data_IF_405042438205
#
_entry.id   IF_405042438205
#
_cell.length_a   1.000
_cell.length_b   1.000
_cell.length_c   1.000
_cell.angle_alpha   90.00
_cell.angle_beta   90.00
_cell.angle_gamma   90.00
#
_symmetry.space_group_name_H-M   'P 1'
#
loop_
_entity.id
_entity.type
_entity.pdbx_description
1 polymer ?
#
# COMPACT_ATOMS: atom_id res chain seq x y z
N UNK A 1 -11.32 -23.68 4.60
CA UNK A 1 -10.76 -22.24 4.22
C UNK A 1 -10.95 -21.87 3.21
N UNK A 2 -11.51 -21.08 3.28
CA UNK A 2 -11.42 -19.64 2.26
C UNK A 2 -10.46 -18.93 2.05
N UNK A 3 -10.07 -18.74 0.75
CA UNK A 3 -8.96 -16.94 0.69
C UNK A 3 -9.78 -16.10 1.08
N UNK A 4 -9.82 -14.89 2.00
CA UNK A 4 -10.15 -13.63 2.37
C UNK A 4 -10.56 -12.88 0.72
N UNK A 5 -9.48 -12.90 -0.07
CA UNK A 5 -9.80 -12.00 -1.25
C UNK A 5 -10.38 -12.36 -2.48
N UNK A 6 -10.15 -13.50 -3.11
CA UNK A 6 -10.74 -14.48 -3.88
C UNK A 6 -11.91 -15.63 -4.05
N UNK A 7 -12.12 -15.81 -2.50
CA UNK A 7 -12.93 -16.63 -1.96
C UNK A 7 -13.02 -18.36 -2.24
N UNK A 8 -11.86 -18.98 -3.43
CA UNK A 8 -11.62 -19.97 -3.42
C UNK A 8 -11.15 -20.84 -2.01
N UNK A 9 -11.65 -21.98 -2.25
CA UNK A 9 -11.46 -23.09 -1.55
C UNK A 9 -9.91 -23.24 -1.00
N UNK A 10 -9.17 -23.14 0.31
CA UNK A 10 -7.82 -23.11 0.43
C UNK A 10 -7.79 -24.64 0.84
N UNK A 11 -6.25 -25.24 0.03
CA UNK A 11 -5.79 -26.44 0.56
C UNK A 11 -4.76 -26.36 1.46
N UNK A 12 -4.12 -27.27 2.18
CA UNK A 12 -2.34 -27.06 2.79
C UNK A 12 -1.76 -26.83 2.05
N UNK A 13 -1.64 -26.46 0.59
CA UNK A 13 -0.61 -26.87 0.04
C UNK A 13 -0.69 -24.89 -0.64
N UNK A 14 -1.47 -24.53 -0.93
CA UNK A 14 -2.14 -23.38 -1.05
C UNK A 14 -2.22 -22.14 -0.62
N UNK A 15 -2.67 -22.51 0.45
CA UNK A 15 -2.86 -21.72 1.75
C UNK A 15 -1.89 -20.90 2.72
N UNK A 16 -1.66 -19.62 2.35
CA UNK A 16 -0.46 -18.68 2.89
C UNK A 16 -1.21 -18.17 3.86
N UNK A 17 -0.50 -17.33 4.74
CA UNK A 17 -0.90 -15.94 5.83
C UNK A 17 -0.46 -14.72 5.01
N UNK A 18 -1.30 -13.91 4.98
CA UNK A 18 -0.97 -12.36 4.17
C UNK A 18 -1.25 -11.23 5.43
N UNK A 19 -0.45 -10.21 5.58
CA UNK A 19 -0.38 -9.39 6.32
C UNK A 19 -1.77 -8.69 6.12
N UNK A 20 -2.59 -8.18 6.92
CA UNK A 20 -3.16 -7.27 6.61
C UNK A 20 -2.85 -5.52 6.41
N UNK A 21 -2.14 -5.35 7.47
CA UNK A 21 -0.84 -4.46 7.12
C UNK A 21 0.27 -4.86 7.01
N UNK A 22 1.08 -4.01 6.02
CA UNK A 22 2.23 -4.91 5.62
C UNK A 22 3.29 -4.55 6.72
N UNK A 23 4.38 -5.56 7.07
CA UNK A 23 5.38 -5.32 8.00
C UNK A 23 6.10 -4.05 8.15
N UNK A 24 5.99 -3.54 6.70
CA UNK A 24 7.11 -2.52 6.26
C UNK A 24 6.05 -0.88 7.09
N UNK A 25 5.20 -0.90 7.83
CA UNK A 25 4.86 -0.04 8.50
C UNK A 25 4.44 0.09 9.73
N UNK A 26 5.55 -1.15 9.92
CA UNK A 26 5.71 -1.35 11.66
C UNK A 26 7.35 -0.73 11.53
N UNK A 27 7.37 -0.36 12.69
CA UNK A 27 9.05 -0.37 13.56
C UNK A 27 9.33 -1.61 14.08
N UNK A 28 10.91 -2.21 13.95
CA UNK A 28 11.10 -2.85 14.32
C UNK A 28 10.53 -3.95 15.75
N UNK A 29 10.25 -2.78 16.82
CA UNK A 29 10.19 -3.55 17.77
C UNK A 29 8.63 -3.84 18.07
N UNK A 30 7.39 -3.88 17.02
CA UNK A 30 5.99 -4.17 17.11
C UNK A 30 5.82 -5.75 16.76
N UNK A 31 6.44 -6.84 17.31
CA UNK A 31 6.53 -8.36 17.26
C UNK A 31 5.33 -9.02 17.71
N UNK A 32 4.53 -8.75 18.36
CA UNK A 32 3.35 -9.72 19.02
C UNK A 32 2.48 -9.57 18.31
N UNK A 33 1.56 -9.10 17.63
CA UNK A 33 0.35 -9.32 16.97
C UNK A 33 0.02 -8.66 15.38
N UNK A 34 0.60 -8.98 14.73
CA UNK A 34 0.51 -8.81 13.14
C UNK A 34 -0.38 -9.41 12.67
N UNK A 35 -1.38 -8.65 12.71
CA UNK A 35 -2.35 -9.58 12.03
C UNK A 35 -2.79 -9.89 10.91
N UNK A 36 -2.85 -11.12 10.70
CA UNK A 36 -3.03 -12.31 9.29
C UNK A 36 -4.10 -12.29 8.89
N UNK A 37 -4.63 -12.94 7.68
CA UNK A 37 -5.59 -13.64 6.95
C UNK A 37 -5.42 -14.73 6.46
N UNK A 38 -5.89 -15.65 6.30
CA UNK A 38 -5.89 -16.69 4.94
C UNK A 38 -6.05 -16.56 3.73
N UNK A 39 -4.81 -16.32 3.15
CA UNK A 39 -5.00 -15.97 1.43
C UNK A 39 -4.29 -17.41 0.99
N UNK A 40 -4.48 -16.95 -0.49
CA UNK A 40 -4.39 -18.17 -1.40
C UNK A 40 -2.44 -17.16 -2.05
N UNK A 41 -2.17 -18.20 -2.72
CA UNK A 41 -0.38 -17.77 -2.90
C UNK A 41 -0.82 -16.25 -4.20
N UNK A 42 -1.40 -16.20 -5.01
CA UNK A 42 -1.59 -15.86 -6.19
C UNK A 42 -1.89 -14.66 -5.38
N UNK A 43 -2.78 -14.41 -4.45
CA UNK A 43 -3.44 -13.41 -3.87
C UNK A 43 -2.50 -12.52 -3.28
N UNK A 44 -1.93 -13.03 -2.22
CA UNK A 44 -0.83 -12.57 -1.68
C UNK A 44 0.22 -12.07 -1.99
N UNK A 45 0.95 -12.48 -3.10
CA UNK A 45 1.81 -12.30 -3.80
C UNK A 45 1.90 -10.88 -5.01
N UNK A 46 0.09 -10.95 -5.02
CA UNK A 46 -0.33 -9.69 -5.86
C UNK A 46 0.00 -8.44 -5.38
N UNK A 47 -1.03 -8.58 -3.86
CA UNK A 47 -0.53 -7.53 -3.30
C UNK A 47 0.59 -7.23 -2.81
N UNK A 48 1.41 -7.91 -2.69
CA UNK A 48 3.15 -7.58 -1.90
C UNK A 48 3.43 -6.92 -3.31
N UNK A 49 3.09 -6.80 -4.81
CA UNK A 49 3.52 -6.30 -5.97
C UNK A 49 3.25 -4.67 -5.74
N UNK A 50 1.63 -4.98 -5.78
CA UNK A 50 0.84 -3.53 -5.15
C UNK A 50 1.71 -2.56 -4.22
N UNK A 51 2.21 -3.31 -2.84
CA UNK A 51 2.65 -2.55 -1.98
C UNK A 51 3.81 -2.08 -2.75
N UNK A 52 4.93 -3.15 -2.94
CA UNK A 52 5.98 -2.48 -4.09
C UNK A 52 5.75 -1.15 -4.71
N UNK A 53 4.72 -1.15 -5.48
CA UNK A 53 4.64 0.13 -6.48
C UNK A 53 4.29 1.08 -5.74
N UNK A 54 3.06 0.87 -4.81
CA UNK A 54 2.42 2.18 -4.05
C UNK A 54 3.00 2.52 -2.50
N UNK A 55 3.91 2.25 -2.35
CA UNK A 55 4.37 2.41 -0.71
C UNK A 55 5.85 3.56 -0.80
N UNK A 56 6.56 3.53 -2.30
CA UNK A 56 7.82 4.71 -2.03
C UNK A 56 6.95 5.92 -2.86
N UNK A 57 5.63 5.94 -3.10
CA UNK A 57 4.82 6.80 -3.68
C UNK A 57 3.85 7.76 -2.13
N UNK A 58 3.64 6.87 -1.45
CA UNK A 58 3.34 7.47 -0.55
C UNK A 58 4.86 7.67 0.74
N UNK A 59 5.71 7.20 0.80
CA UNK A 59 6.79 7.73 1.18
C UNK A 59 6.75 9.87 0.84
N UNK A 60 7.32 9.41 -0.58
CA UNK A 60 7.34 10.69 -1.12
C UNK A 60 6.20 12.01 -0.51
N UNK A 61 5.13 11.31 -0.68
CA UNK A 61 3.93 12.46 -0.42
C UNK A 61 3.73 13.00 1.42
N UNK A 62 4.84 11.77 2.60
CA UNK A 62 4.63 12.11 3.84
C UNK A 62 5.96 13.55 3.59
N UNK A 63 5.46 14.57 4.67
CA UNK A 63 6.47 15.47 5.01
C UNK A 63 7.32 14.42 5.86
N UNK A 64 8.68 15.16 5.79
CA UNK A 64 9.82 14.44 6.34
C UNK A 64 9.82 15.35 7.90
N UNK A 65 9.53 16.01 8.15
CA UNK A 65 9.18 16.49 9.54
C UNK A 65 8.20 15.76 10.78
N UNK A 66 7.43 14.93 9.75
CA UNK A 66 6.26 14.10 10.75
C UNK A 66 7.42 12.91 11.50
N UNK A 67 7.50 13.00 12.67
CA UNK A 67 8.56 12.24 13.69
C UNK A 67 7.78 11.08 13.97
N UNK A 68 6.57 10.71 13.17
CA UNK A 68 6.30 9.44 13.77
C UNK A 68 6.58 8.06 13.66
N UNK A 69 6.61 7.06 14.15
CA UNK A 69 7.42 5.92 14.42
C UNK A 69 6.64 5.15 13.26
N UNK A 70 5.87 5.46 12.46
CA UNK A 70 4.90 4.67 11.48
C UNK A 70 5.53 5.54 10.32
N UNK A 71 5.43 6.69 10.41
CA UNK A 71 6.54 7.39 9.02
C UNK A 71 7.65 7.05 8.89
N UNK A 72 8.57 6.88 9.87
CA UNK A 72 9.87 5.95 9.58
C UNK A 72 10.38 5.03 9.11
N UNK A 73 9.10 4.11 9.16
CA UNK A 73 8.99 2.82 8.61
C UNK A 73 8.43 2.92 6.74
N UNK A 74 8.01 3.72 6.54
CA UNK A 74 7.32 4.05 5.07
C UNK A 74 8.63 4.74 4.48
N UNK A 75 9.07 5.35 5.45
CA UNK A 75 10.70 6.40 4.66
C UNK A 75 11.36 5.50 4.31
N UNK A 76 11.67 4.03 5.15
CA UNK A 76 12.58 2.73 4.58
C UNK A 76 12.68 2.60 2.87
N UNK A 77 11.47 2.44 2.18
CA UNK A 77 11.17 2.99 0.82
C UNK A 77 11.84 3.73 -0.16
N UNK A 78 12.49 5.21 0.84
CA UNK A 78 13.44 5.72 0.54
C UNK A 78 14.79 4.86 -0.36
N UNK A 79 15.24 5.04 -1.40
CA UNK A 79 16.66 4.35 -1.36
C UNK A 79 17.87 4.90 -0.62
N UNK A 80 17.85 6.14 -0.08
CA UNK A 80 18.19 6.80 0.49
C UNK A 80 18.85 6.25 2.25
N UNK A 81 17.28 5.98 2.47
CA UNK A 81 17.04 5.62 3.72
C UNK A 81 17.22 3.66 4.45
N UNK A 82 16.92 3.42 3.38
CA UNK A 82 17.15 1.95 2.90
C UNK A 82 18.54 1.44 3.19
N UNK A 83 18.34 0.50 4.69
CA UNK A 83 20.03 -0.25 4.67
C UNK A 83 20.25 -1.30 4.30
N UNK A 84 19.33 -1.98 3.18
CA UNK A 84 19.35 -3.11 2.30
C UNK A 84 19.97 -2.96 0.94
N UNK A 85 20.82 -3.74 0.80
CA UNK A 85 21.66 -3.04 -0.92
C UNK A 85 20.49 -3.64 -1.98
N UNK A 86 19.50 -4.80 -1.98
CA UNK A 86 18.72 -5.45 -2.79
C UNK A 86 17.52 -4.33 -2.98
N UNK A 87 17.14 -3.66 -1.73
CA UNK A 87 16.01 -3.15 -1.51
C UNK A 87 15.96 -1.87 -2.23
N UNK A 88 17.76 -1.23 -1.97
CA UNK A 88 17.52 -0.16 -2.52
C UNK A 88 17.80 0.42 -4.15
N UNK A 89 18.26 -1.03 -4.34
CA UNK A 89 18.09 -0.96 -6.13
C UNK A 89 16.70 -1.69 -6.45
N UNK A 90 16.13 -1.99 -5.75
CA UNK A 90 14.60 -2.13 -6.35
C UNK A 90 13.88 -0.89 -6.45
N UNK A 91 13.90 0.04 -4.90
CA UNK A 91 13.06 1.33 -4.90
C UNK A 91 14.33 2.41 -5.87
N UNK A 92 15.36 2.05 -6.12
CA UNK A 92 15.85 2.94 -7.26
C UNK A 92 15.34 3.14 -8.25
N UNK A 93 14.88 1.67 -8.87
CA UNK A 93 13.65 1.42 -10.25
C UNK A 93 12.66 2.26 -10.26
N UNK A 94 11.47 1.67 -8.97
CA UNK A 94 10.60 2.62 -8.36
C UNK A 94 10.78 4.42 -8.78
N UNK A 95 11.49 4.67 -8.29
CA UNK A 95 11.65 5.87 -8.37
C UNK A 95 12.63 6.82 -9.38
N UNK A 96 13.12 5.91 -10.42
CA UNK A 96 12.90 6.49 -11.82
C UNK A 96 11.95 6.19 -12.53
N UNK A 97 10.92 5.48 -12.53
CA UNK A 97 9.68 5.09 -12.62
C UNK A 97 8.77 6.57 -12.35
N UNK A 98 8.96 6.97 -10.72
CA UNK A 98 8.07 7.94 -10.50
C UNK A 98 8.21 9.22 -11.01
N UNK A 99 10.03 9.11 -11.21
CA UNK A 99 10.82 10.71 -11.86
C UNK A 99 10.31 10.61 -13.38
N UNK A 100 10.13 9.56 -13.78
CA UNK A 100 9.66 9.26 -15.44
C UNK A 100 8.28 10.13 -15.76
N UNK A 101 7.44 9.52 -14.35
CA UNK A 101 5.86 9.92 -14.71
C UNK A 101 5.76 11.52 -14.28
N UNK A 102 6.55 11.95 -13.24
CA UNK A 102 6.41 13.33 -12.73
C UNK A 102 7.15 14.17 -13.93
N UNK A 103 8.13 13.81 -15.22
CA UNK A 103 8.89 14.86 -16.04
C UNK A 103 7.91 15.09 -16.72
N UNK A 104 7.03 14.19 -17.14
CA UNK A 104 5.89 13.87 -18.22
C UNK A 104 4.72 15.29 -17.48
N UNK A 105 4.69 15.93 -16.62
CA UNK A 105 3.25 16.08 -16.20
C UNK A 105 3.84 17.71 -15.53
N UNK A 106 4.60 18.73 -16.15
CA UNK A 106 5.34 19.60 -16.37
C UNK A 106 3.69 20.31 -16.61
N UNK A 107 2.70 20.16 -16.79
CA UNK A 107 1.16 20.72 -17.36
C UNK A 107 0.42 19.02 -17.33
N UNK A 108 -0.69 19.11 -16.03
CA UNK A 108 -1.96 18.12 -16.02
C UNK A 108 -2.96 18.25 -16.74
N UNK A 109 -3.60 17.03 -17.01
CA UNK A 109 -5.08 17.52 -17.98
C UNK A 109 -5.99 16.46 -16.93
N UNK A 110 -7.18 16.53 -16.60
CA UNK A 110 -7.48 16.14 -15.41
C UNK A 110 -8.10 14.76 -15.71
N UNK A 111 -7.66 13.45 -14.63
CA UNK A 111 -8.41 12.51 -13.95
C UNK A 111 -7.40 11.71 -13.05
N UNK A 112 -6.83 12.56 -12.56
CA UNK A 112 -5.86 12.08 -11.58
C UNK A 112 -5.86 12.51 -10.10
N UNK A 113 -5.65 11.64 -9.44
CA UNK A 113 -5.93 11.83 -7.74
C UNK A 113 -4.67 12.34 -6.93
N UNK A 114 -4.71 13.69 -6.56
CA UNK A 114 -3.92 15.12 -6.30
C UNK A 114 -4.32 14.53 -4.72
N UNK A 115 -2.97 14.37 -3.84
CA UNK A 115 -2.76 15.09 -2.56
C UNK A 115 -1.69 15.92 -2.48
N UNK A 116 -2.25 17.11 -1.82
CA UNK A 116 -2.15 18.30 -1.66
C UNK A 116 -1.51 18.52 -0.10
N UNK A 117 0.26 18.74 -0.17
CA UNK A 117 0.00 19.14 1.36
C UNK A 117 0.15 20.88 1.47
N UNK A 118 -1.23 21.24 2.05
CA UNK A 118 -1.21 23.13 2.10
C UNK A 118 0.31 23.15 2.49
N UNK A 119 0.49 24.34 1.94
CA UNK A 119 0.49 25.87 2.41
C UNK A 119 1.64 26.59 1.85
N UNK A 120 1.67 27.08 0.85
CA UNK A 120 2.14 28.15 -0.04
C UNK A 120 3.41 28.14 -0.71
N UNK A 121 4.23 26.74 -0.65
CA UNK A 121 5.04 26.32 -1.57
C UNK A 121 5.04 25.12 -2.09
N UNK A 122 5.58 25.09 -3.29
CA UNK A 122 6.08 24.32 -4.63
C UNK A 122 5.14 22.84 -4.39
N UNK A 123 4.37 22.93 -5.03
CA UNK A 123 3.38 21.49 -4.57
C UNK A 123 4.07 19.96 -5.41
N UNK A 124 4.79 19.13 -4.65
CA UNK A 124 5.13 18.09 -5.56
C UNK A 124 3.95 17.21 -6.36
N UNK A 125 3.36 17.06 -6.79
CA UNK A 125 2.07 16.34 -7.42
C UNK A 125 2.67 14.48 -7.49
N UNK A 126 1.58 13.68 -6.71
CA UNK A 126 2.48 12.22 -6.66
C UNK A 126 0.99 11.34 -7.46
N UNK A 127 1.39 11.12 -8.53
CA UNK A 127 0.44 10.16 -9.28
C UNK A 127 0.42 8.50 -8.79
N UNK A 128 -0.50 8.09 -8.32
CA UNK A 128 -1.06 6.98 -8.17
C UNK A 128 -1.73 6.30 -9.13
N UNK A 129 -1.44 5.03 -9.51
CA UNK A 129 -2.13 3.63 -10.39
C UNK A 129 -3.58 3.82 -9.52
N UNK A 130 -4.34 3.71 -9.97
CA UNK A 130 -5.72 4.21 -9.99
C UNK A 130 -6.67 2.81 -8.51
N UNK A 131 -5.96 1.72 -10.18
CA UNK A 131 -6.04 0.24 -10.10
C UNK A 131 -5.65 -0.43 -9.00
N UNK A 132 -4.02 -0.28 -8.74
CA UNK A 132 -3.31 -0.42 -6.99
C UNK A 132 -4.10 -0.40 -6.48
N UNK A 133 -4.43 1.32 -6.19
CA UNK A 133 -4.67 1.65 -4.79
C UNK A 133 -6.15 1.28 -4.41
N UNK A 134 -7.05 1.21 -5.24
CA UNK A 134 -8.60 0.35 -5.44
C UNK A 134 -7.80 -1.07 -4.74
N UNK A 135 -7.24 -2.26 -5.36
CA UNK A 135 -7.04 -3.23 -4.69
C UNK A 135 -6.21 -3.48 -3.34
N UNK A 136 -5.75 -2.53 -2.55
CA UNK A 136 -4.89 -2.36 -1.61
C UNK A 136 -5.99 -1.87 -0.38
N UNK A 137 -6.87 -0.96 -0.77
CA UNK A 137 -7.67 -0.65 0.12
C UNK A 137 -8.59 -1.56 0.30
N UNK A 138 -9.07 -2.43 -1.47
CA UNK A 138 -9.83 -3.88 -0.73
C UNK A 138 -9.45 -4.55 0.19
N UNK A 139 -8.08 -4.98 -0.03
CA UNK A 139 -7.33 -5.80 0.55
C UNK A 139 -7.81 -5.30 2.49
N UNK A 140 -7.60 -4.34 2.66
CA UNK A 140 -7.37 -3.53 3.67
C UNK A 140 -8.95 -3.55 4.60
N UNK A 141 -10.24 -3.71 3.49
CA UNK A 141 -11.08 -3.73 4.02
C UNK A 141 -11.44 -5.20 3.66
N UNK A 142 -11.56 -6.57 3.04
CA UNK A 142 -11.92 -7.43 3.64
C UNK A 142 -11.01 -8.14 4.65
N UNK A 143 -9.67 -8.14 4.80
CA UNK A 143 -8.97 -8.27 6.01
C UNK A 143 -9.63 -7.76 7.53
N UNK A 144 -10.11 -6.96 7.26
CA UNK A 144 -10.29 -6.43 8.58
C UNK A 144 -11.78 -7.10 8.82
N UNK A 145 -12.88 -6.96 7.80
CA UNK A 145 -14.03 -7.61 8.03
C UNK A 145 -13.40 -9.48 8.53
N UNK A 146 -12.89 -9.49 7.69
CA UNK A 146 -12.48 -11.18 7.70
C UNK A 146 -11.82 -10.90 9.53
N UNK A 147 -11.18 -10.49 10.21
CA UNK A 147 -10.60 -10.10 10.99
C UNK A 147 -11.20 -9.95 12.49
N UNK A 148 -12.33 -9.33 12.32
CA UNK A 148 -12.81 -8.58 13.09
C UNK A 148 -14.55 -9.30 13.29
N UNK A 149 -15.27 -9.51 12.21
CA UNK A 149 -16.24 -10.01 11.93
C UNK A 149 -16.46 -11.78 11.46
N UNK A 150 -15.37 -12.28 11.17
CA UNK A 150 -15.10 -13.40 10.40
C UNK A 150 -16.15 -13.73 9.57
N UNK A 151 -16.25 -12.13 8.23
CA UNK A 151 -16.77 -11.97 6.98
C UNK A 151 -16.23 -12.20 6.15
N UNK A 152 -16.85 -12.92 5.23
CA UNK A 152 -15.82 -13.13 3.93
C UNK A 152 -16.70 -11.79 2.89
N UNK A 153 -15.83 -10.84 2.21
CA UNK A 153 -16.45 -9.94 1.55
C UNK A 153 -16.07 -10.21 -0.25
N UNK A 154 -17.06 -10.70 -0.87
CA UNK A 154 -16.86 -10.89 -2.18
C UNK A 154 -16.67 -9.60 -3.22
N UNK A 155 -16.03 -9.99 -4.28
CA UNK A 155 -15.47 -8.65 -5.08
C UNK A 155 -17.14 -8.09 -5.32
N UNK A 156 -18.01 -7.37 -5.00
CA UNK A 156 -19.19 -6.05 -5.67
C UNK A 156 -18.21 -4.94 -6.21
N UNK A 157 -18.97 -5.00 -7.20
CA UNK A 157 -18.41 -3.81 -7.84
C UNK A 157 -18.84 -2.86 -7.10
N UNK A 158 -17.60 -2.02 -6.93
CA UNK A 158 -18.22 -0.51 -5.90
C UNK A 158 -17.81 -1.13 -4.64
N UNK A 159 -16.64 -0.38 -4.11
CA UNK A 159 -16.41 -0.28 -2.57
C UNK A 159 -16.90 1.44 -2.55
N UNK A 160 -17.98 1.78 -1.51
CA UNK A 160 -18.36 3.21 -1.13
C UNK A 160 -18.49 3.51 -0.28
N UNK A 161 -16.96 4.75 -0.33
CA UNK A 161 -16.37 5.36 0.86
C UNK A 161 -16.98 6.51 1.07
N UNK A 162 -17.85 6.37 2.49
CA UNK A 162 -18.14 7.37 3.26
C UNK A 162 -17.12 8.01 3.87
N UNK A 163 -16.58 8.94 3.47
CA UNK A 163 -15.36 9.77 4.26
C UNK A 163 -16.33 10.53 4.92
N UNK A 164 -16.31 10.39 6.52
CA UNK A 164 -16.67 11.40 7.02
C UNK A 164 -15.51 12.28 7.51
N UNK A 165 -15.48 13.52 6.68
CA UNK A 165 -14.43 14.56 7.10
C UNK A 165 -14.86 15.42 8.43
N UNK A 166 -15.07 15.65 9.42
CA UNK A 166 -15.37 16.27 10.62
C UNK A 166 -14.57 17.58 10.32
#
# INVERSE_FOLDING_TARGET
MKCVYCLKKLTNKSKTKDHILPCSWFTSSYKENVWTVPSCFSCNQSFQKNEEELFPRFALAIKPEISNAHVKGMLRFLPYISKDIKSKGRNKNVLSKIANDLSRYANPSGKEVIFLPESGRSCVMIKFPYQDLYEIVRKFVASLEFRLRNNYIGRKRGIIFKLWIK
#
